data_IF_881399033938
#
_entry.id   IF_881399033938
#
_cell.length_a   1.000
_cell.length_b   1.000
_cell.length_c   1.000
_cell.angle_alpha   90.00
_cell.angle_beta   90.00
_cell.angle_gamma   90.00
#
_symmetry.space_group_name_H-M   'P 1'
#
loop_
_entity.id
_entity.type
_entity.pdbx_description
1 polymer ?
#
# COMPACT_ATOMS: atom_id res chain seq x y z
N UNK A 1 21.93 -23.17 11.41
CA UNK A 1 21.84 -21.98 10.37
C UNK A 1 22.69 -20.74 10.52
N UNK A 2 23.66 -20.31 10.06
CA UNK A 2 24.70 -19.26 10.71
C UNK A 2 23.66 -18.11 10.28
N UNK A 3 23.98 -16.86 11.44
CA UNK A 3 23.24 -15.84 10.74
C UNK A 3 23.86 -14.82 9.61
N UNK A 4 24.98 -15.42 8.91
CA UNK A 4 25.50 -15.02 7.46
C UNK A 4 24.07 -15.42 6.61
N UNK A 5 23.48 -15.95 6.60
CA UNK A 5 22.88 -16.42 5.53
C UNK A 5 21.51 -15.37 4.86
N UNK A 6 21.34 -14.58 6.40
CA UNK A 6 19.99 -14.32 5.71
C UNK A 6 20.38 -12.44 5.77
N UNK A 7 21.84 -11.67 5.75
CA UNK A 7 22.73 -11.01 5.25
C UNK A 7 22.38 -10.60 4.16
N UNK A 8 22.81 -11.76 3.28
CA UNK A 8 22.87 -12.21 1.78
C UNK A 8 21.68 -11.63 0.84
N UNK A 9 20.28 -12.12 1.64
CA UNK A 9 18.88 -11.50 1.53
C UNK A 9 18.59 -10.07 0.91
N UNK A 10 19.50 -9.36 2.16
CA UNK A 10 19.07 -8.19 1.84
C UNK A 10 19.36 -7.46 1.27
N UNK A 11 18.55 -6.19 0.45
CA UNK A 11 18.82 -5.46 -0.97
C UNK A 11 19.27 -4.31 -0.87
N UNK A 12 19.26 -3.00 -2.08
CA UNK A 12 19.25 -1.60 -1.55
C UNK A 12 18.02 -1.08 -0.45
N UNK A 13 18.63 0.63 -0.03
CA UNK A 13 17.78 0.92 0.74
C UNK A 13 16.46 0.99 -0.61
N UNK A 14 14.85 0.62 -0.09
CA UNK A 14 13.92 0.91 -0.90
C UNK A 14 13.06 1.87 -0.28
N UNK A 15 13.17 2.36 1.36
CA UNK A 15 12.46 3.14 1.63
C UNK A 15 13.48 3.77 2.69
N UNK A 16 13.70 5.50 2.61
CA UNK A 16 14.39 6.04 3.55
C UNK A 16 13.60 7.17 3.66
N UNK A 17 13.36 7.46 5.33
CA UNK A 17 12.52 8.76 5.85
C UNK A 17 13.70 8.86 6.31
N UNK A 18 13.63 10.14 6.12
CA UNK A 18 14.41 11.87 6.80
C UNK A 18 14.00 12.61 7.43
N UNK A 19 14.20 12.91 8.60
CA UNK A 19 14.16 14.09 9.60
C UNK A 19 12.78 14.43 9.66
N UNK A 20 11.73 13.28 9.61
CA UNK A 20 10.62 13.34 9.91
C UNK A 20 9.74 13.72 10.92
N UNK A 21 9.23 14.93 11.10
CA UNK A 21 8.92 15.88 11.75
C UNK A 21 6.98 16.42 11.78
N UNK A 22 6.25 15.85 12.33
CA UNK A 22 4.86 16.18 12.16
C UNK A 22 4.15 16.34 13.80
N UNK A 23 3.16 17.29 13.59
CA UNK A 23 2.55 18.11 14.85
C UNK A 23 0.51 18.11 13.98
N UNK A 24 0.10 18.09 15.03
CA UNK A 24 -1.31 17.91 14.91
C UNK A 24 -2.17 18.84 16.27
N UNK A 25 -2.31 20.08 16.20
CA UNK A 25 -2.76 21.37 16.53
C UNK A 25 -1.97 21.37 17.68
N UNK A 26 -0.39 22.08 17.56
CA UNK A 26 0.88 21.71 18.27
C UNK A 26 0.70 20.43 19.33
N UNK A 27 -0.09 19.48 19.38
CA UNK A 27 0.72 18.08 19.79
C UNK A 27 1.66 17.27 19.02
N UNK A 28 3.07 17.44 19.11
CA UNK A 28 3.75 16.73 18.24
C UNK A 28 3.53 15.21 18.28
N UNK A 29 3.49 15.19 17.44
CA UNK A 29 3.49 13.27 16.86
C UNK A 29 4.50 12.81 16.32
N UNK A 30 5.59 13.35 15.67
CA UNK A 30 6.29 12.86 15.36
C UNK A 30 7.54 13.74 15.83
N UNK A 31 9.03 13.59 15.93
CA UNK A 31 9.89 14.06 16.12
C UNK A 31 11.35 13.92 15.46
N UNK A 32 11.73 14.62 14.51
CA UNK A 32 13.16 14.18 14.21
C UNK A 32 13.28 12.56 13.69
N UNK A 33 12.27 11.98 13.59
CA UNK A 33 12.46 10.34 12.64
C UNK A 33 12.86 10.29 11.25
N UNK A 34 14.33 9.68 11.53
CA UNK A 34 14.98 9.06 10.45
C UNK A 34 15.07 7.29 10.54
N UNK A 35 14.96 6.85 9.47
CA UNK A 35 14.77 5.39 9.62
C UNK A 35 14.76 4.60 7.70
N UNK A 36 15.55 3.91 7.67
CA UNK A 36 15.39 2.96 6.19
C UNK A 36 14.60 1.70 6.19
N UNK A 37 14.31 1.17 5.01
CA UNK A 37 13.96 -0.02 5.14
C UNK A 37 14.86 -0.82 3.82
N UNK A 38 15.08 -1.57 3.51
CA UNK A 38 15.57 -2.04 2.57
C UNK A 38 14.80 -3.57 1.97
N UNK A 39 14.81 -3.54 0.63
CA UNK A 39 14.60 -4.81 -0.28
C UNK A 39 14.67 -5.93 0.63
N UNK A 40 13.59 -6.78 0.56
CA UNK A 40 13.39 -8.29 1.36
C UNK A 40 13.85 -7.87 2.68
N UNK A 41 13.49 -6.88 3.63
CA UNK A 41 13.74 -6.91 5.08
C UNK A 41 12.23 -6.50 5.57
N UNK A 42 11.68 -7.08 6.90
CA UNK A 42 11.05 -6.84 7.63
C UNK A 42 11.55 -5.99 8.69
N UNK A 43 11.24 -4.59 8.66
CA UNK A 43 10.94 -3.85 9.76
C UNK A 43 10.02 -3.88 10.94
N UNK A 44 10.15 -3.96 12.05
CA UNK A 44 9.36 -3.70 13.18
C UNK A 44 9.09 -2.29 13.58
N UNK A 45 8.09 -1.72 13.85
CA UNK A 45 7.97 -0.51 14.71
C UNK A 45 7.32 -0.74 16.12
N UNK A 46 8.17 -0.54 17.08
CA UNK A 46 7.27 -0.96 18.37
C UNK A 46 7.61 0.24 19.50
N UNK A 47 6.32 0.08 20.16
CA UNK A 47 6.63 1.31 21.40
C UNK A 47 5.35 1.58 22.08
N UNK A 48 4.88 2.23 23.23
CA UNK A 48 3.61 2.34 23.47
C UNK A 48 2.15 2.65 22.83
N UNK A 49 1.23 2.81 23.15
CA UNK A 49 0.38 3.43 22.48
C UNK A 49 0.23 4.74 22.66
N UNK A 50 0.19 5.38 21.62
CA UNK A 50 0.15 7.17 21.47
C UNK A 50 1.38 6.90 20.95
N UNK A 51 2.42 6.46 20.80
CA UNK A 51 4.07 6.49 20.24
C UNK A 51 4.06 6.95 18.92
N UNK A 52 3.32 7.51 18.03
CA UNK A 52 3.47 7.86 16.56
C UNK A 52 3.44 6.83 15.84
N UNK A 53 3.10 5.33 15.85
CA UNK A 53 3.58 4.02 15.32
C UNK A 53 2.72 4.41 14.07
N UNK A 54 1.27 4.70 13.84
CA UNK A 54 -0.04 4.61 13.43
C UNK A 54 0.51 6.19 12.52
N UNK A 55 1.27 7.08 13.12
CA UNK A 55 1.06 8.14 12.02
C UNK A 55 2.38 8.43 11.06
N UNK A 56 3.36 7.17 11.75
CA UNK A 56 4.71 7.34 10.90
C UNK A 56 4.19 6.52 9.42
N UNK A 57 3.17 5.33 9.79
CA UNK A 57 2.67 4.87 8.46
C UNK A 57 1.67 5.27 7.84
N UNK A 58 1.12 6.54 8.23
CA UNK A 58 0.01 7.61 7.60
C UNK A 58 0.94 7.79 6.82
N UNK A 59 2.09 8.84 7.08
CA UNK A 59 2.76 9.43 6.69
C UNK A 59 3.85 8.48 5.45
N UNK A 60 3.90 7.13 5.33
CA UNK A 60 4.50 6.79 4.47
C UNK A 60 3.37 6.26 3.35
N UNK A 61 2.27 6.20 3.64
CA UNK A 61 0.83 5.96 2.48
C UNK A 61 0.65 7.46 2.25
N UNK A 62 1.06 8.27 2.55
CA UNK A 62 0.33 9.91 1.90
C UNK A 62 -0.46 10.48 2.82
N UNK A 63 -0.98 9.66 3.48
CA UNK A 63 -2.27 10.07 4.13
C UNK A 63 -2.15 11.35 5.46
N UNK A 64 -0.74 10.94 5.49
CA UNK A 64 -0.20 12.65 6.10
C UNK A 64 1.19 13.10 5.92
N UNK A 65 1.11 14.51 5.68
CA UNK A 65 2.00 15.37 4.78
C UNK A 65 3.28 15.58 6.40
N UNK A 66 4.10 15.51 6.69
CA UNK A 66 4.91 16.12 7.80
C UNK A 66 5.60 17.41 7.32
N UNK A 67 5.57 18.25 8.30
CA UNK A 67 6.07 19.74 8.30
C UNK A 67 7.45 19.81 7.73
N UNK A 68 8.23 18.26 8.29
CA UNK A 68 9.63 18.31 8.15
C UNK A 68 10.12 16.99 7.66
N UNK A 69 11.15 16.97 7.16
CA UNK A 69 11.60 16.04 6.49
C UNK A 69 11.22 15.59 4.91
N UNK A 70 11.61 14.57 4.52
CA UNK A 70 11.38 14.14 3.49
C UNK A 70 11.17 12.57 3.14
N UNK A 71 10.55 11.68 2.07
CA UNK A 71 11.04 10.13 2.29
C UNK A 71 11.05 10.26 0.83
N UNK A 72 12.13 9.08 0.38
CA UNK A 72 12.62 8.43 -0.69
C UNK A 72 12.30 7.18 -1.03
N UNK A 73 11.36 6.98 -2.04
CA UNK A 73 11.06 5.73 -2.31
C UNK A 73 11.80 5.00 -3.56
N UNK A 74 12.61 3.65 -3.60
CA UNK A 74 13.37 3.71 -5.07
C UNK A 74 13.90 4.69 -5.30
N UNK A 75 14.56 5.45 -5.17
CA UNK A 75 15.25 6.28 -5.34
C UNK A 75 14.72 7.62 -5.61
N UNK A 76 13.41 7.65 -5.75
CA UNK A 76 12.71 8.95 -6.16
C UNK A 76 11.95 9.61 -4.62
N UNK A 77 12.43 11.11 -4.55
CA UNK A 77 12.49 11.96 -3.27
C UNK A 77 11.00 12.64 -3.49
N UNK A 78 10.41 12.44 -2.33
CA UNK A 78 9.09 13.30 -1.90
C UNK A 78 9.01 14.07 -0.88
N UNK A 79 9.05 15.32 -1.30
CA UNK A 79 8.70 16.33 -0.06
C UNK A 79 6.86 16.32 0.76
N UNK A 80 5.72 15.54 -0.54
CA UNK A 80 5.05 15.21 -0.20
C UNK A 80 3.91 14.19 -1.23
N UNK A 81 4.23 12.94 -0.45
CA UNK A 81 3.38 11.87 -0.64
C UNK A 81 1.73 11.64 -1.05
N UNK A 82 1.10 11.19 -1.93
CA UNK A 82 -0.59 11.31 -1.61
C UNK A 82 -1.04 9.58 -1.80
N UNK A 83 -1.69 9.58 -0.76
CA UNK A 83 -2.22 7.64 -1.37
C UNK A 83 -2.10 7.64 -2.49
N UNK A 84 -2.75 8.00 -3.88
CA UNK A 84 -3.08 7.50 -4.86
C UNK A 84 -1.59 7.05 -5.30
N UNK A 85 -0.49 7.90 -5.16
CA UNK A 85 0.74 8.01 -5.82
C UNK A 85 1.68 6.86 -4.80
N UNK A 86 1.19 6.54 -3.83
CA UNK A 86 2.15 5.60 -2.94
C UNK A 86 1.34 4.07 -3.36
N UNK A 87 0.16 4.16 -3.51
CA UNK A 87 -0.05 3.08 -4.21
C UNK A 87 0.36 2.74 -5.68
N UNK A 88 0.40 3.52 -6.45
CA UNK A 88 0.80 3.41 -7.96
C UNK A 88 1.98 2.64 -7.57
N UNK A 89 3.06 3.19 -6.68
CA UNK A 89 4.34 3.10 -6.75
C UNK A 89 4.63 1.89 -6.03
N UNK A 90 3.45 1.35 -5.60
CA UNK A 90 3.60 -0.22 -5.06
C UNK A 90 3.44 -0.33 -3.47
N UNK A 91 3.38 0.83 -2.91
CA UNK A 91 3.14 0.70 -1.49
C UNK A 91 1.60 0.81 -0.79
N UNK A 92 1.79 -0.48 -0.59
CA UNK A 92 0.32 -1.27 0.29
C UNK A 92 0.00 -1.13 1.64
N UNK A 93 -0.84 -0.85 2.47
CA UNK A 93 -1.10 -1.04 3.75
C UNK A 93 -2.40 -1.99 3.72
N UNK A 94 -2.28 -2.86 4.72
CA UNK A 94 -3.04 -3.62 5.30
C UNK A 94 -4.17 -2.82 6.59
N UNK A 95 -5.51 -2.43 6.82
CA UNK A 95 -6.04 -2.23 7.92
C UNK A 95 -7.25 -2.83 8.91
N UNK A 96 -7.03 -2.55 10.10
CA UNK A 96 -7.80 -3.56 10.65
C UNK A 96 -9.50 -3.31 10.66
N UNK A 97 -10.05 -2.27 10.02
CA UNK A 97 -11.48 -1.66 9.50
C UNK A 97 -11.46 -1.91 7.59
N UNK A 98 -11.91 -2.73 7.21
CA UNK A 98 -12.11 -2.71 5.84
C UNK A 98 -13.13 -2.13 5.80
N UNK A 99 -13.38 -1.27 4.94
CA UNK A 99 -14.72 -0.72 4.64
C UNK A 99 -15.02 -1.72 3.25
N UNK A 100 -15.63 -2.57 2.99
CA UNK A 100 -16.02 -3.47 2.52
C UNK A 100 -17.30 -2.52 1.67
N UNK A 101 -17.29 -3.09 0.20
CA UNK A 101 -18.92 -2.55 -0.44
C UNK A 101 -20.08 -4.06 0.29
N UNK A 102 -20.66 -3.80 1.03
CA UNK A 102 -21.67 -4.33 1.21
C UNK A 102 -22.40 -5.50 0.30
N UNK A 103 -22.44 -4.40 -0.54
CA UNK A 103 -23.62 -5.19 -1.67
C UNK A 103 -22.84 -5.57 -2.80
N UNK A 104 -21.74 -6.08 -2.70
CA UNK A 104 -20.89 -6.29 -3.28
C UNK A 104 -20.20 -8.02 -3.39
N UNK A 105 -20.00 -9.00 -3.81
CA UNK A 105 -19.26 -9.92 -3.95
C UNK A 105 -17.97 -9.79 -2.87
N UNK A 106 -17.04 -10.76 -2.48
CA UNK A 106 -15.86 -11.18 -2.55
C UNK A 106 -15.34 -10.84 -3.73
N UNK A 107 -15.36 -11.56 -4.68
CA UNK A 107 -15.25 -11.12 -6.06
C UNK A 107 -14.78 -10.02 -6.83
N UNK A 108 -15.93 -9.19 -6.85
CA UNK A 108 -16.20 -8.02 -6.98
C UNK A 108 -15.39 -6.63 -5.93
N UNK A 109 -15.57 -7.14 -4.71
CA UNK A 109 -14.59 -5.80 -3.70
C UNK A 109 -12.77 -6.34 -4.15
N UNK A 110 -12.55 -7.41 -4.14
CA UNK A 110 -11.51 -7.77 -4.46
C UNK A 110 -10.89 -6.52 -6.01
N UNK A 111 -11.60 -7.09 -6.99
CA UNK A 111 -11.75 -6.43 -8.10
C UNK A 111 -11.59 -5.01 -8.16
N UNK A 112 -11.82 -4.14 -6.87
CA UNK A 112 -12.06 -2.79 -6.92
C UNK A 112 -10.76 -2.34 -6.80
N UNK A 113 -9.88 -3.61 -6.09
CA UNK A 113 -8.46 -3.15 -5.31
C UNK A 113 -7.68 -2.56 -6.72
N UNK A 114 -7.81 -3.43 -7.82
CA UNK A 114 -7.40 -3.44 -9.06
C UNK A 114 -7.81 -2.13 -10.06
N UNK A 115 -8.71 -1.44 -9.60
CA UNK A 115 -9.08 -0.27 -10.65
C UNK A 115 -7.81 0.52 -11.35
N UNK A 116 -6.78 0.69 -10.38
CA UNK A 116 -5.50 1.81 -10.41
C UNK A 116 -4.34 1.47 -11.37
N UNK A 117 -5.15 0.23 -11.79
CA UNK A 117 -4.14 -0.66 -12.69
C UNK A 117 -4.62 -1.25 -14.29
N UNK A 118 -5.91 -0.50 -14.13
CA UNK A 118 -6.80 -0.58 -15.63
C UNK A 118 -6.62 1.07 -16.14
N UNK A 119 -6.10 0.93 -17.31
CA UNK A 119 -5.78 1.69 -18.50
C UNK A 119 -6.98 2.41 -19.27
N UNK A 120 -7.90 1.41 -19.56
CA UNK A 120 -9.35 1.82 -20.05
C UNK A 120 -10.10 2.72 -18.99
N UNK A 121 -10.50 4.03 -19.73
CA UNK A 121 -11.39 4.89 -19.17
C UNK A 121 -12.59 4.78 -19.02
N UNK A 122 -13.10 5.30 -18.03
CA UNK A 122 -14.51 4.98 -17.41
C UNK A 122 -15.51 4.84 -18.32
N UNK A 123 -15.68 5.79 -19.63
CA UNK A 123 -16.80 5.66 -20.59
C UNK A 123 -15.77 4.34 -21.05
N UNK A 124 -15.14 3.83 -21.70
CA UNK A 124 -14.96 2.31 -22.35
C UNK A 124 -15.29 1.12 -21.24
N UNK A 125 -15.21 1.52 -20.34
CA UNK A 125 -15.74 0.26 -19.09
C UNK A 125 -16.96 0.54 -19.54
N UNK A 126 -17.72 1.75 -19.29
CA UNK A 126 -19.15 1.91 -19.40
C UNK A 126 -20.08 1.47 -20.23
N UNK A 127 -19.23 1.63 -21.39
CA UNK A 127 -20.11 0.88 -22.82
C UNK A 127 -19.35 -0.60 -23.17
N UNK A 128 -18.40 -1.29 -22.03
CA UNK A 128 -18.02 -2.39 -22.93
C UNK A 128 -17.22 -2.86 -23.91
N UNK A 129 -16.57 -2.01 -24.76
CA UNK A 129 -15.70 -1.91 -25.73
C UNK A 129 -14.89 -2.73 -25.62
N UNK A 130 -14.77 -3.73 -26.68
CA UNK A 130 -13.43 -4.77 -26.72
C UNK A 130 -12.57 -4.85 -26.04
N UNK A 131 -11.27 -3.54 -26.20
CA UNK A 131 -10.51 -3.27 -25.22
C UNK A 131 -10.86 -3.52 -24.01
N UNK A 132 -11.64 -3.02 -23.38
CA UNK A 132 -12.15 -2.58 -21.72
C UNK A 132 -12.56 -4.22 -21.43
N UNK A 133 -13.04 -5.15 -22.04
CA UNK A 133 -13.33 -6.35 -21.68
C UNK A 133 -12.38 -7.42 -21.99
N UNK A 134 -11.28 -7.35 -22.61
CA UNK A 134 -10.04 -7.78 -22.46
C UNK A 134 -9.34 -7.73 -21.40
N UNK A 135 -9.16 -6.18 -21.06
CA UNK A 135 -8.57 -5.90 -19.51
C UNK A 135 -9.44 -6.10 -18.71
N UNK A 136 -10.49 -6.08 -18.69
CA UNK A 136 -11.51 -6.95 -17.58
C UNK A 136 -11.32 -8.55 -17.11
N UNK A 137 -11.03 -8.67 -17.89
CA UNK A 137 -10.90 -10.75 -18.05
C UNK A 137 -9.39 -10.66 -17.68
N UNK A 138 -8.67 -10.48 -18.49
CA UNK A 138 -7.26 -10.46 -17.27
C UNK A 138 -7.11 -9.95 -16.24
N UNK A 139 -7.45 -8.89 -15.64
CA UNK A 139 -7.41 -8.70 -14.14
C UNK A 139 -8.49 -9.60 -13.60
N UNK A 140 -9.39 -9.57 -13.87
CA UNK A 140 -10.74 -11.14 -13.25
C UNK A 140 -9.63 -12.41 -12.78
N UNK A 141 -9.07 -12.53 -14.04
CA UNK A 141 -7.78 -13.44 -13.94
C UNK A 141 -7.07 -13.71 -13.05
N UNK A 142 -5.98 -12.82 -12.81
CA UNK A 142 -5.28 -12.31 -11.80
C UNK A 142 -5.90 -12.34 -10.25
N UNK A 143 -7.03 -12.10 -9.90
CA UNK A 143 -8.05 -11.90 -8.90
C UNK A 143 -8.36 -13.25 -8.52
N UNK A 144 -8.40 -14.34 -9.76
CA UNK A 144 -9.14 -15.37 -8.83
C UNK A 144 -8.25 -16.24 -8.58
N UNK A 145 -6.61 -16.20 -9.55
CA UNK A 145 -5.10 -16.81 -8.94
C UNK A 145 -4.95 -16.27 -7.55
N UNK A 146 -5.78 -14.83 -7.03
CA UNK A 146 -5.57 -14.72 -5.33
C UNK A 146 -6.32 -15.39 -4.59
N UNK A 147 -7.87 -15.32 -5.11
CA UNK A 147 -8.88 -16.36 -4.64
C UNK A 147 -8.27 -17.55 -4.02
N UNK A 148 -7.28 -18.19 -5.29
CA UNK A 148 -7.27 -19.99 -5.20
C UNK A 148 -6.09 -20.18 -4.34
N UNK A 149 -4.94 -19.10 -4.39
CA UNK A 149 -3.45 -18.61 -3.56
C UNK A 149 -4.39 -18.51 -1.91
N UNK A 150 -5.56 -17.80 -1.35
CA UNK A 150 -5.90 -17.63 -0.04
C UNK A 150 -6.74 -18.60 0.29
N UNK A 151 -7.34 -19.47 -0.61
CA UNK A 151 -8.78 -20.62 -0.39
C UNK A 151 -9.60 -20.14 0.22
N UNK A 152 -9.97 -18.75 -0.55
CA UNK A 152 -11.37 -18.46 -0.60
C UNK A 152 -12.36 -18.70 -1.25
N UNK A 153 -12.16 -19.35 -2.30
CA UNK A 153 -13.13 -20.04 -3.79
C UNK A 153 -14.60 -19.93 -2.71
N UNK A 154 -14.50 -20.48 -1.56
CA UNK A 154 -16.23 -20.29 -1.31
C UNK A 154 -16.91 -19.64 -1.31
N UNK A 155 -15.79 -18.89 -0.89
CA UNK A 155 -16.78 -17.31 -0.72
C UNK A 155 -16.53 -16.49 -1.38
N UNK A 156 -16.24 -16.46 -2.87
CA UNK A 156 -16.29 -15.49 -3.71
C UNK A 156 -16.89 -14.75 -4.50
N UNK A 157 -18.37 -15.35 -4.43
CA UNK A 157 -19.75 -14.81 -4.44
C UNK A 157 -20.47 -14.70 -3.65
N UNK A 158 -20.43 -14.52 -2.16
CA UNK A 158 -20.56 -14.40 -1.17
C UNK A 158 -21.07 -12.79 -1.04
N UNK A 159 -21.78 -11.97 -0.66
CA UNK A 159 -21.75 -10.40 -0.05
C UNK A 159 -20.98 -10.31 0.72
#
# INVERSE_FOLDING_TARGET
MSNNDRDQRIGDVMLDMQNISLSFGGVKALTDISFNVREHEIRAIIGPNGAGKSSMLNVINGVYTPQQGGIEFRGERFSRMNPRRAAEMGIARTFQNLALFKGMSVLDNIMTGRNLRMKCGLLAQAFRLGPAEREEIKHREFVENIVDFLEIQAYRKTP
#
